data_IF_306088456018
#
_entry.id   IF_306088456018
#
_cell.length_a   1.000
_cell.length_b   1.000
_cell.length_c   1.000
_cell.angle_alpha   90.00
_cell.angle_beta   90.00
_cell.angle_gamma   90.00
#
_symmetry.space_group_name_H-M   'P 1'
#
loop_
_entity.id
_entity.type
_entity.pdbx_description
1 polymer ?
#
# COMPACT_ATOMS: atom_id res chain seq x y z
N UNK A 1 19.26 41.68 17.88
CA UNK A 1 18.71 41.26 16.99
C UNK A 1 18.74 39.70 17.24
N UNK A 2 17.71 38.48 17.72
CA UNK A 2 17.65 37.43 18.53
C UNK A 2 18.19 36.64 16.96
N UNK A 3 19.14 35.52 17.05
CA UNK A 3 19.22 35.00 16.41
C UNK A 3 17.89 34.53 15.89
N UNK A 4 17.93 33.80 15.08
CA UNK A 4 16.45 32.62 14.76
C UNK A 4 17.55 31.29 14.52
N UNK A 5 17.11 30.62 15.74
CA UNK A 5 17.77 29.16 16.13
C UNK A 5 17.56 28.93 14.07
N UNK A 6 18.96 28.00 13.75
CA UNK A 6 19.21 27.44 12.87
C UNK A 6 18.31 26.44 12.68
N UNK A 7 17.08 25.45 12.61
CA UNK A 7 16.55 24.29 12.57
C UNK A 7 17.40 23.27 11.90
N UNK A 8 18.11 22.44 11.97
CA UNK A 8 18.77 21.49 11.37
C UNK A 8 18.49 21.27 9.91
N UNK A 9 18.78 21.66 9.01
CA UNK A 9 17.93 21.05 7.73
C UNK A 9 18.12 19.46 7.56
N UNK A 10 17.06 18.75 8.26
CA UNK A 10 16.99 17.63 8.16
C UNK A 10 16.72 16.67 6.49
N UNK A 11 17.48 15.72 6.32
CA UNK A 11 17.63 15.43 4.88
C UNK A 11 16.39 14.28 4.92
N UNK A 12 16.00 13.85 3.50
CA UNK A 12 14.83 12.71 3.49
C UNK A 12 15.81 11.45 3.10
N UNK A 13 15.43 10.52 3.81
CA UNK A 13 16.08 9.26 3.59
C UNK A 13 14.53 8.22 2.53
N UNK A 14 15.62 8.25 1.61
CA UNK A 14 15.11 7.44 0.05
C UNK A 14 15.35 6.05 0.16
N UNK A 15 14.63 4.97 -0.96
CA UNK A 15 15.52 3.94 -1.04
C UNK A 15 17.25 3.76 -2.18
N UNK A 16 16.98 5.22 -2.27
CA UNK A 16 18.30 5.42 -3.49
C UNK A 16 19.35 6.02 -2.69
N UNK A 17 18.73 6.70 -1.49
CA UNK A 17 19.55 7.20 -0.71
C UNK A 17 19.27 8.69 -0.18
N UNK A 18 20.31 9.55 0.42
CA UNK A 18 19.64 10.79 0.73
C UNK A 18 19.36 12.16 -0.15
N UNK A 19 18.60 12.74 0.38
CA UNK A 19 17.71 13.69 -0.75
C UNK A 19 17.37 14.86 -0.02
N UNK A 20 17.81 16.18 -0.15
CA UNK A 20 17.28 17.42 0.00
C UNK A 20 15.86 17.51 0.21
N UNK A 21 15.22 18.20 1.41
CA UNK A 21 13.74 18.51 1.44
C UNK A 21 13.53 18.84 -0.20
N UNK A 22 13.93 20.06 -0.32
CA UNK A 22 13.27 20.64 -1.70
C UNK A 22 13.74 19.81 -2.57
N UNK A 23 14.35 18.63 -2.84
CA UNK A 23 14.17 17.80 -4.39
C UNK A 23 13.32 16.88 -4.28
N UNK A 24 12.09 16.73 -3.11
CA UNK A 24 11.02 15.99 -2.86
C UNK A 24 9.59 15.68 -3.73
N UNK A 25 9.91 17.23 -4.78
CA UNK A 25 8.68 17.63 -5.49
C UNK A 25 7.49 17.63 -4.99
N UNK A 26 6.47 17.36 -6.02
CA UNK A 26 5.24 16.56 -5.82
C UNK A 26 5.17 15.11 -5.11
N UNK A 27 4.54 14.98 -3.70
CA UNK A 27 4.71 13.99 -3.03
C UNK A 27 3.40 13.20 -3.02
N UNK A 28 2.83 12.15 -3.21
CA UNK A 28 2.23 11.39 -2.27
C UNK A 28 2.60 11.00 -0.90
N UNK A 29 1.94 11.05 0.34
CA UNK A 29 3.20 11.32 1.37
C UNK A 29 2.12 9.47 1.98
N UNK A 30 1.26 8.73 1.60
CA UNK A 30 0.85 7.23 2.29
C UNK A 30 0.88 6.79 0.86
N UNK A 31 1.22 5.93 0.42
CA UNK A 31 0.90 4.81 -0.30
C UNK A 31 1.20 3.46 -0.38
N UNK A 32 0.67 2.10 -1.03
CA UNK A 32 1.35 1.20 -0.68
C UNK A 32 1.29 0.22 -2.50
N UNK A 33 3.29 0.55 -2.64
CA UNK A 33 3.24 -0.18 -4.17
C UNK A 33 2.85 -1.93 -3.76
N UNK A 34 4.14 -2.21 -2.78
CA UNK A 34 3.56 -4.12 -3.10
C UNK A 34 2.99 -4.26 -1.10
N UNK A 35 2.62 -4.99 -0.83
CA UNK A 35 1.59 -5.04 0.25
C UNK A 35 0.72 -6.34 0.40
N UNK A 36 1.12 -7.72 1.06
CA UNK A 36 0.55 -8.22 1.47
C UNK A 36 0.25 -8.24 3.00
N UNK A 37 -1.59 -8.94 3.87
CA UNK A 37 -1.91 -8.93 4.56
C UNK A 37 -1.74 -10.37 5.05
N UNK A 38 -0.99 -11.68 4.83
CA UNK A 38 -1.22 -12.75 4.76
C UNK A 38 -0.27 -12.66 6.33
N UNK A 39 1.08 -11.84 6.13
CA UNK A 39 2.12 -12.16 7.20
C UNK A 39 1.27 -11.77 8.93
N UNK A 40 1.07 -10.36 8.53
CA UNK A 40 0.28 -9.05 9.89
C UNK A 40 -0.80 -10.16 10.72
N UNK A 41 -1.58 -11.11 9.45
CA UNK A 41 -2.79 -11.72 10.30
C UNK A 41 -2.02 -13.09 10.28
N UNK A 42 -1.38 -13.31 9.76
CA UNK A 42 -1.17 -14.76 10.61
C UNK A 42 -0.14 -15.01 12.13
N UNK A 43 0.80 -13.60 11.80
CA UNK A 43 0.97 -13.25 13.41
C UNK A 43 0.95 -12.55 14.69
N UNK A 44 -0.57 -11.83 13.89
CA UNK A 44 -1.45 -11.37 14.78
C UNK A 44 -3.11 -12.40 15.15
N UNK A 45 -2.67 -13.56 15.23
CA UNK A 45 -3.81 -14.43 15.41
C UNK A 45 -4.82 -14.49 14.48
N UNK A 46 -4.77 -13.57 13.60
CA UNK A 46 -6.40 -13.67 12.52
C UNK A 46 -6.57 -14.56 11.31
N UNK A 47 -7.74 -14.61 11.35
CA UNK A 47 -8.11 -15.69 10.34
C UNK A 47 -7.15 -14.80 8.90
N UNK A 48 -6.85 -15.38 7.90
CA UNK A 48 -6.68 -15.03 6.43
C UNK A 48 -7.46 -14.39 5.75
N UNK A 49 -7.40 -13.27 5.39
CA UNK A 49 -8.06 -12.44 4.68
C UNK A 49 -8.77 -13.10 2.94
N UNK A 50 -10.29 -12.73 2.68
CA UNK A 50 -10.08 -12.91 1.31
C UNK A 50 -11.03 -14.31 1.79
N UNK A 51 -11.22 -15.05 2.51
CA UNK A 51 -11.84 -16.07 2.53
C UNK A 51 -13.25 -16.34 2.74
N UNK A 52 -14.38 -15.69 1.70
CA UNK A 52 -15.59 -15.92 1.89
C UNK A 52 -15.90 -17.06 1.25
N UNK A 53 -17.02 -17.41 1.97
CA UNK A 53 -18.24 -19.03 1.48
C UNK A 53 -18.32 -18.52 0.14
N UNK A 54 -19.12 -17.11 -0.60
CA UNK A 54 -19.23 -16.73 -1.72
C UNK A 54 -18.25 -17.31 -3.01
N UNK A 55 -18.50 -18.17 -4.16
CA UNK A 55 -17.48 -18.46 -5.15
C UNK A 55 -16.93 -17.17 -6.02
N UNK A 56 -17.54 -16.03 -5.55
CA UNK A 56 -16.72 -14.80 -6.56
C UNK A 56 -15.88 -14.61 -5.16
N UNK A 57 -15.59 -15.40 -4.59
CA UNK A 57 -14.16 -15.14 -3.21
C UNK A 57 -12.90 -15.10 -4.02
N UNK A 58 -13.22 -15.96 -4.99
CA UNK A 58 -11.76 -16.53 -5.74
C UNK A 58 -11.79 -16.38 -7.00
N UNK A 59 -13.37 -16.14 -7.71
CA UNK A 59 -13.34 -15.79 -8.96
C UNK A 59 -12.18 -14.42 -9.56
N UNK A 60 -11.88 -14.41 -10.74
CA UNK A 60 -11.14 -13.09 -11.00
C UNK A 60 -11.38 -11.67 -10.85
N UNK A 61 -10.76 -10.84 -10.21
CA UNK A 61 -11.35 -9.39 -10.79
C UNK A 61 -11.23 -9.18 -12.05
N UNK A 62 -12.91 -8.73 -11.75
CA UNK A 62 -13.23 -7.94 -13.05
C UNK A 62 -14.38 -7.04 -13.01
N UNK A 63 -14.60 -6.39 -14.09
CA UNK A 63 -15.42 -5.26 -14.17
C UNK A 63 -16.85 -6.03 -13.68
N UNK A 64 -17.07 -7.03 -13.86
CA UNK A 64 -18.42 -8.25 -13.64
C UNK A 64 -18.35 -8.53 -12.27
N UNK A 65 -17.17 -8.49 -12.01
CA UNK A 65 -17.27 -8.90 -10.29
C UNK A 65 -17.11 -7.97 -9.40
N UNK A 66 -16.41 -6.66 -9.95
CA UNK A 66 -16.37 -5.37 -9.00
C UNK A 66 -17.17 -4.64 -8.16
N UNK A 67 -18.57 -4.85 -8.39
CA UNK A 67 -19.61 -5.04 -7.91
C UNK A 67 -19.52 -5.52 -6.21
N UNK A 68 -19.31 -6.61 -6.63
CA UNK A 68 -19.49 -7.85 -5.00
C UNK A 68 -18.36 -7.32 -4.13
N UNK A 69 -16.60 -7.55 -4.81
CA UNK A 69 -15.64 -7.41 -4.60
C UNK A 69 -15.79 -6.03 -3.45
N UNK A 70 -16.22 -4.83 -4.30
CA UNK A 70 -16.31 -3.68 -2.95
C UNK A 70 -17.44 -3.68 -1.96
N UNK A 71 -18.38 -4.11 -2.11
CA UNK A 71 -19.76 -4.24 -1.40
C UNK A 71 -18.94 -5.17 -0.19
N UNK A 72 -17.80 -5.93 0.08
CA UNK A 72 -18.10 -7.18 0.62
C UNK A 72 -16.42 -6.97 1.27
N UNK A 73 -15.40 -7.09 0.31
CA UNK A 73 -14.13 -7.16 0.74
C UNK A 73 -13.93 -8.03 1.40
N UNK A 74 -14.12 -9.06 0.70
CA UNK A 74 -14.09 -10.67 0.81
C UNK A 74 -13.07 -11.33 -0.39
N UNK A 75 -12.61 -10.93 -0.82
CA UNK A 75 -12.05 -11.63 -2.09
C UNK A 75 -10.38 -11.82 -1.86
N UNK A 76 -10.03 -12.68 -2.09
CA UNK A 76 -8.66 -13.47 -1.83
C UNK A 76 -7.67 -12.71 -2.16
N UNK A 77 -7.73 -11.95 -3.48
CA UNK A 77 -6.47 -10.89 -3.69
C UNK A 77 -6.59 -9.61 -3.92
N UNK A 78 -7.92 -9.46 -3.09
CA UNK A 78 -8.15 -7.57 -2.63
C UNK A 78 -7.41 -7.27 -1.69
N UNK A 79 -6.91 -7.88 -0.50
CA UNK A 79 -5.76 -7.41 0.19
C UNK A 79 -4.19 -7.84 -0.18
N UNK A 80 -4.33 -7.55 -1.39
CA UNK A 80 -2.64 -8.28 -1.47
C UNK A 80 -2.54 -7.17 -2.91
N UNK A 81 -1.29 -6.73 -3.01
CA UNK A 81 -0.54 -5.57 -4.08
C UNK A 81 0.64 -6.42 -4.07
N UNK A 82 0.82 -7.48 -4.89
CA UNK A 82 2.22 -8.13 -5.16
C UNK A 82 2.53 -8.52 -7.15
N UNK A 83 2.30 -7.51 -8.01
CA UNK A 83 2.67 -7.27 -8.87
C UNK A 83 3.46 -6.14 -9.01
N UNK A 84 4.40 -6.42 -9.20
CA UNK A 84 5.65 -5.25 -9.39
C UNK A 84 5.63 -4.76 -10.67
N UNK A 85 5.18 -5.57 -11.82
CA UNK A 85 4.97 -4.43 -13.13
C UNK A 85 3.71 -3.90 -13.29
N UNK A 86 2.72 -4.40 -12.77
CA UNK A 86 1.42 -3.23 -12.40
C UNK A 86 2.06 -2.00 -12.06
N UNK A 87 2.51 -2.26 -10.58
CA UNK A 87 3.12 -1.07 -9.79
C UNK A 87 3.76 -0.20 -10.16
N UNK A 88 4.71 -0.62 -10.95
CA UNK A 88 5.52 0.30 -11.46
C UNK A 88 5.35 1.01 -12.71
N UNK A 89 4.62 0.47 -13.83
CA UNK A 89 3.63 1.08 -15.19
C UNK A 89 2.37 1.60 -14.35
N UNK A 90 1.54 2.03 -13.14
CA UNK A 90 0.34 2.61 -12.86
C UNK A 90 0.72 3.71 -11.23
#
# INVERSE_FOLDING_TARGET
>A
MPAYLDVPTGMVRTVLGDIPPGELGITLAHEHLLLTRYRWRREAGLPLPGVGDDPRSRAPISLETSAWVRRYGKHIDEPNLTDEAVAIRE
#
